data_IF_738155459355
#
_entry.id   IF_738155459355
#
_cell.length_a   1.000
_cell.length_b   1.000
_cell.length_c   1.000
_cell.angle_alpha   90.00
_cell.angle_beta   90.00
_cell.angle_gamma   90.00
#
_symmetry.space_group_name_H-M   'P 1'
#
loop_
_entity.id
_entity.type
_entity.pdbx_description
1 polymer ?
#
# COMPACT_ATOMS: atom_id res chain seq x y z
N UNK A 1 11.23 -23.36 -37.09
CA UNK A 1 9.97 -22.93 -36.71
C UNK A 1 10.67 -23.27 -34.57
N UNK A 2 11.78 -24.73 -34.65
CA UNK A 2 11.94 -24.11 -33.38
C UNK A 2 12.82 -23.15 -32.63
N UNK A 3 14.17 -22.84 -33.45
CA UNK A 3 14.80 -21.23 -33.21
C UNK A 3 13.92 -19.88 -32.89
N UNK A 4 12.86 -19.80 -33.37
CA UNK A 4 11.79 -18.90 -32.86
C UNK A 4 10.67 -19.28 -31.99
N UNK A 5 10.62 -20.95 -31.56
CA UNK A 5 10.24 -21.13 -30.02
C UNK A 5 11.37 -20.21 -28.64
N UNK A 6 12.63 -21.48 -29.40
CA UNK A 6 13.21 -20.47 -28.19
C UNK A 6 13.97 -19.35 -28.06
N UNK A 7 13.67 -18.41 -29.01
CA UNK A 7 13.75 -16.74 -28.86
C UNK A 7 12.18 -16.13 -27.71
N UNK A 8 11.18 -16.78 -28.43
CA UNK A 8 10.19 -16.59 -27.69
C UNK A 8 10.20 -16.48 -26.16
N UNK A 9 10.73 -17.99 -25.38
CA UNK A 9 11.14 -18.74 -24.30
C UNK A 9 11.70 -17.67 -23.96
N UNK A 10 13.51 -17.20 -24.26
CA UNK A 10 14.24 -16.67 -23.98
C UNK A 10 13.38 -15.20 -23.24
N UNK A 11 12.59 -14.59 -24.28
CA UNK A 11 12.06 -13.05 -23.76
C UNK A 11 11.11 -13.21 -22.71
N UNK A 12 10.22 -14.72 -22.66
CA UNK A 12 9.11 -14.84 -21.71
C UNK A 12 10.09 -14.83 -20.46
N UNK A 13 10.99 -15.17 -19.86
CA UNK A 13 12.03 -15.50 -19.19
C UNK A 13 12.62 -14.49 -18.78
N UNK A 14 13.41 -13.41 -19.41
CA UNK A 14 13.21 -11.89 -19.37
C UNK A 14 12.28 -10.96 -18.67
N UNK A 15 11.25 -11.25 -18.73
CA UNK A 15 10.17 -10.21 -18.39
C UNK A 15 9.79 -10.98 -16.79
N UNK A 16 9.69 -11.86 -16.49
CA UNK A 16 9.62 -12.57 -15.01
C UNK A 16 10.41 -12.40 -13.96
N UNK A 17 11.92 -11.39 -14.36
CA UNK A 17 12.80 -10.88 -13.74
C UNK A 17 12.78 -9.72 -12.72
N UNK A 18 11.45 -9.25 -13.40
CA UNK A 18 11.04 -7.83 -12.86
C UNK A 18 10.26 -8.02 -11.40
N UNK A 19 10.71 -8.71 -10.70
CA UNK A 19 10.03 -8.84 -9.22
C UNK A 19 10.26 -7.58 -7.97
N UNK A 20 9.54 -6.90 -7.94
CA UNK A 20 9.46 -5.41 -7.14
C UNK A 20 10.54 -5.68 -5.75
N UNK A 21 11.56 -5.46 -5.80
CA UNK A 21 12.32 -6.17 -4.79
C UNK A 21 12.00 -4.56 -3.52
N UNK A 22 12.12 -4.90 -1.78
CA UNK A 22 12.19 -3.76 -1.38
C UNK A 22 12.85 -3.49 -2.19
N UNK A 23 13.08 -1.99 -1.48
CA UNK A 23 14.19 -0.46 -1.30
C UNK A 23 15.38 -1.25 -0.87
N UNK A 24 16.59 -0.78 -0.73
CA UNK A 24 18.21 -1.09 -0.14
C UNK A 24 17.88 -0.24 1.48
N UNK A 25 17.37 0.74 1.07
CA UNK A 25 17.13 2.04 2.03
C UNK A 25 16.16 2.41 2.74
N UNK A 26 14.78 1.90 3.25
CA UNK A 26 13.62 2.35 3.79
C UNK A 26 13.16 3.22 4.52
N UNK A 27 14.42 3.56 5.03
CA UNK A 27 14.62 4.84 6.03
C UNK A 27 14.75 6.17 5.48
N UNK A 28 15.27 6.17 4.26
CA UNK A 28 16.05 7.21 3.22
C UNK A 28 14.38 7.37 2.17
N UNK A 29 13.70 8.84 2.34
CA UNK A 29 12.73 8.86 1.24
C UNK A 29 13.42 9.08 -0.67
N UNK A 30 14.85 9.99 0.34
CA UNK A 30 15.50 10.30 -1.09
C UNK A 30 16.03 8.92 -1.91
N UNK A 31 16.91 8.02 -1.03
CA UNK A 31 17.29 7.15 -1.42
C UNK A 31 16.04 6.19 -2.39
N UNK A 32 14.84 6.27 -1.37
CA UNK A 32 14.03 5.04 -1.64
C UNK A 32 13.30 5.60 -3.71
N UNK A 33 13.41 6.95 -3.32
CA UNK A 33 13.47 7.62 -5.17
C UNK A 33 14.25 7.34 -5.91
N UNK A 34 15.49 7.68 -5.72
CA UNK A 34 16.20 7.39 -6.78
C UNK A 34 16.28 6.08 -7.13
N UNK A 35 15.92 4.95 -6.20
CA UNK A 35 16.15 3.66 -6.23
C UNK A 35 14.55 3.32 -7.37
N UNK A 36 13.13 3.65 -6.84
CA UNK A 36 12.46 3.68 -7.62
C UNK A 36 12.01 5.15 -7.98
N UNK A 37 12.13 5.91 -9.15
CA UNK A 37 11.66 7.55 -9.26
C UNK A 37 9.89 6.99 -9.60
N UNK A 38 9.73 6.11 -10.44
CA UNK A 38 8.58 5.83 -10.80
C UNK A 38 7.41 5.90 -8.93
N UNK A 39 7.77 5.65 -8.12
CA UNK A 39 7.32 5.84 -6.63
C UNK A 39 6.98 7.00 -6.58
N UNK A 40 8.16 8.42 -7.08
CA UNK A 40 8.44 9.73 -6.60
C UNK A 40 6.94 10.10 -7.49
N UNK A 41 6.41 9.69 -8.88
CA UNK A 41 5.92 10.05 -9.79
C UNK A 41 4.02 10.06 -9.29
N UNK A 42 4.03 8.75 -8.61
CA UNK A 42 2.91 7.93 -7.91
C UNK A 42 2.81 8.64 -6.90
N UNK A 43 3.48 8.53 -5.87
CA UNK A 43 3.24 9.37 -4.66
C UNK A 43 2.92 11.30 -5.04
N UNK A 44 3.32 11.61 -5.52
CA UNK A 44 3.34 13.51 -6.71
C UNK A 44 1.67 13.02 -7.15
N UNK A 45 1.10 12.16 -7.64
CA UNK A 45 0.03 12.27 -8.57
C UNK A 45 -1.15 11.57 -7.59
N UNK A 46 -0.75 10.92 -6.15
CA UNK A 46 -1.38 10.43 -5.02
C UNK A 46 -2.15 12.24 -4.63
N UNK A 47 -0.74 13.05 -4.56
CA UNK A 47 -0.40 14.33 -3.47
C UNK A 47 -1.67 15.04 -4.15
N UNK A 48 -1.32 15.21 -5.42
CA UNK A 48 -2.19 16.34 -6.46
C UNK A 48 -3.99 16.13 -6.33
N UNK A 49 -3.75 14.30 -6.60
CA UNK A 49 -5.65 14.07 -6.35
C UNK A 49 -6.38 13.99 -4.87
N UNK A 50 -5.68 13.62 -4.21
CA UNK A 50 -6.11 13.95 -2.69
C UNK A 50 -5.88 15.04 -1.85
N UNK A 51 -4.67 15.30 -1.76
CA UNK A 51 -3.92 16.61 -0.71
C UNK A 51 -3.03 15.93 0.48
N UNK A 52 -2.72 14.46 -0.18
CA UNK A 52 -2.00 13.63 1.14
C UNK A 52 -0.43 14.17 1.21
N UNK A 53 0.08 14.39 1.81
CA UNK A 53 1.63 14.68 2.01
C UNK A 53 2.37 13.62 1.72
N UNK A 54 3.38 13.31 0.16
CA UNK A 54 4.13 12.25 0.09
C UNK A 54 4.90 11.72 1.31
N UNK A 55 5.50 12.25 2.39
CA UNK A 55 6.51 11.63 3.19
C UNK A 55 5.04 10.83 4.26
N UNK A 56 4.08 11.02 4.08
CA UNK A 56 2.79 10.61 4.86
C UNK A 56 2.68 9.65 4.21
N UNK A 57 2.10 9.58 3.21
CA UNK A 57 1.70 8.17 2.47
C UNK A 57 3.02 7.46 2.23
N UNK A 58 4.42 7.51 2.54
CA UNK A 58 5.88 6.75 2.50
C UNK A 58 5.59 6.45 3.90
N UNK A 59 5.16 6.76 5.07
CA UNK A 59 5.39 6.56 6.45
C UNK A 59 4.61 5.56 6.93
N UNK A 60 3.08 5.95 5.86
CA UNK A 60 2.15 4.81 5.80
C UNK A 60 2.76 3.44 5.36
N UNK A 61 3.20 3.77 4.51
CA UNK A 61 3.73 1.84 3.67
C UNK A 61 4.76 1.53 4.16
N UNK A 62 5.72 1.80 4.89
CA UNK A 62 7.15 1.97 5.53
C UNK A 62 6.02 1.05 6.91
N UNK A 63 5.28 1.96 7.69
CA UNK A 63 4.45 0.79 8.63
C UNK A 63 4.24 -0.26 8.56
N UNK A 64 2.81 -0.24 7.67
CA UNK A 64 2.18 -0.61 7.34
C UNK A 64 2.86 -2.62 6.17
N UNK A 65 3.90 -2.21 5.91
CA UNK A 65 4.57 -3.65 5.09
C UNK A 65 6.17 -3.55 5.04
N UNK A 66 6.72 -2.22 5.48
CA UNK A 66 7.98 -2.14 5.19
C UNK A 66 8.37 -2.29 3.52
N UNK A 67 7.49 -1.49 2.79
CA UNK A 67 7.54 -1.86 1.26
C UNK A 67 7.36 -2.93 0.92
N UNK A 68 7.11 -3.82 1.78
CA UNK A 68 6.93 -5.51 0.75
C UNK A 68 5.11 -5.50 0.00
N UNK A 69 5.53 -5.86 -1.33
CA UNK A 69 4.31 -5.54 -1.44
C UNK A 69 3.39 -7.12 -1.28
N UNK A 70 4.16 -7.97 -1.09
CA UNK A 70 3.48 -9.49 -0.62
C UNK A 70 2.77 -9.56 1.20
N UNK A 71 3.26 -8.55 1.76
CA UNK A 71 2.83 -8.29 3.27
C UNK A 71 1.62 -8.87 3.57
N UNK A 72 1.47 -9.54 4.18
CA UNK A 72 0.23 -10.47 5.25
C UNK A 72 0.36 -10.67 6.51
N UNK A 73 -0.41 -10.44 7.21
CA UNK A 73 -0.30 -10.48 8.87
C UNK A 73 0.08 -11.85 8.97
N UNK A 74 0.20 -12.21 10.25
CA UNK A 74 0.95 -13.22 10.70
C UNK A 74 -0.03 -14.26 10.84
N UNK A 75 0.01 -15.78 10.34
CA UNK A 75 -1.15 -16.32 11.04
C UNK A 75 -0.73 -16.17 12.48
N UNK A 76 -2.46 -17.00 13.32
CA UNK A 76 -2.48 -17.10 14.58
C UNK A 76 -1.90 -18.19 14.85
N UNK A 77 -1.59 -18.80 16.02
CA UNK A 77 -1.14 -20.29 16.36
C UNK A 77 -1.39 -21.00 17.07
N UNK A 78 -2.56 -22.23 16.70
CA UNK A 78 -3.32 -23.08 17.10
C UNK A 78 -2.23 -23.75 18.30
N UNK A 79 -2.52 -23.78 19.63
CA UNK A 79 -1.75 -24.18 20.46
C UNK A 79 -0.40 -23.41 20.53
N UNK A 80 0.47 -22.76 20.29
CA UNK A 80 1.76 -22.37 19.84
C UNK A 80 1.95 -22.32 18.46
N UNK A 81 1.40 -23.62 18.19
CA UNK A 81 2.45 -24.56 17.11
C UNK A 81 2.03 -24.69 15.47
N UNK A 82 0.96 -24.64 15.52
CA UNK A 82 -0.14 -24.87 14.25
C UNK A 82 0.01 -23.75 13.71
N UNK A 83 -0.23 -23.21 12.40
CA UNK A 83 -0.61 -22.47 11.93
C UNK A 83 -2.32 -22.12 11.61
N UNK A 84 -2.99 -20.97 12.12
CA UNK A 84 -3.83 -21.41 12.07
C UNK A 84 -4.91 -20.04 11.06
N UNK A 85 -5.51 -19.52 11.56
CA UNK A 85 -6.06 -18.35 10.48
C UNK A 85 -5.68 -17.12 10.51
N UNK A 86 -5.44 -15.66 9.55
CA UNK A 86 -5.37 -14.76 9.61
C UNK A 86 -5.87 -13.78 10.27
N UNK A 87 -5.24 -13.42 11.49
CA UNK A 87 -6.33 -12.21 12.00
C UNK A 87 -6.90 -11.11 11.47
N UNK A 88 -6.61 -10.44 10.07
CA UNK A 88 -6.98 -10.33 9.12
C UNK A 88 -6.86 -10.30 7.73
N UNK A 89 -7.55 -9.61 6.81
CA UNK A 89 -7.88 -9.58 5.55
C UNK A 89 -6.44 -8.78 4.83
N UNK A 90 -5.76 -7.81 5.79
CA UNK A 90 -4.63 -7.16 4.66
C UNK A 90 -3.97 -7.79 4.02
N UNK A 91 -3.90 -6.48 3.64
CA UNK A 91 -3.08 -7.28 2.27
C UNK A 91 -1.68 -6.38 1.59
N UNK A 92 -0.60 -6.56 1.17
CA UNK A 92 0.29 -5.51 0.00
C UNK A 92 1.14 -4.42 0.62
N UNK A 93 1.31 -3.55 -0.02
CA UNK A 93 2.41 -2.27 0.80
C UNK A 93 1.49 -1.56 1.37
N UNK A 94 -0.33 -1.32 1.45
CA UNK A 94 -0.87 -0.68 2.43
C UNK A 94 -1.38 -1.40 3.55
N UNK A 95 -1.88 -2.64 3.43
CA UNK A 95 -2.19 -3.46 4.49
C UNK A 95 -3.71 -2.87 4.83
N UNK A 96 -4.39 -3.07 3.64
CA UNK A 96 -5.74 -2.35 3.80
C UNK A 96 -6.70 -3.34 3.81
N UNK A 97 -7.52 -3.42 4.91
CA UNK A 97 -8.34 -4.80 4.85
C UNK A 97 -9.43 -4.27 3.87
N UNK A 98 -9.94 -6.21 3.22
CA UNK A 98 -10.88 -6.25 2.06
C UNK A 98 -12.05 -5.22 1.79
N UNK A 99 -12.64 -4.81 3.18
CA UNK A 99 -14.47 -3.99 2.82
C UNK A 99 -13.80 -2.50 2.72
N UNK A 100 -12.63 -2.14 3.47
CA UNK A 100 -12.14 -0.64 3.23
C UNK A 100 -11.69 -0.47 1.54
N UNK A 101 -10.91 -1.17 0.84
CA UNK A 101 -10.16 -1.61 -0.35
C UNK A 101 -11.13 -1.80 -1.38
N UNK A 102 -12.22 -2.55 -1.20
CA UNK A 102 -13.65 -2.36 -2.13
C UNK A 102 -14.04 -1.26 -1.95
N UNK A 103 -14.46 -0.50 -1.14
CA UNK A 103 -15.11 0.67 -0.93
C UNK A 103 -14.36 1.74 -1.67
N UNK A 104 -13.17 1.58 -1.53
CA UNK A 104 -11.83 2.74 -2.25
C UNK A 104 -12.16 2.30 -3.88
N UNK A 105 -12.01 1.35 -3.98
CA UNK A 105 -12.17 0.85 -5.70
C UNK A 105 -13.96 1.25 -6.45
N UNK A 106 -14.50 1.36 -5.46
CA UNK A 106 -15.63 1.59 -5.86
C UNK A 106 -15.83 2.97 -5.73
N UNK A 107 -15.47 3.73 -5.12
CA UNK A 107 -15.58 5.17 -4.77
C UNK A 107 -14.45 5.62 -5.81
N UNK A 108 -13.58 5.33 -6.21
CA UNK A 108 -12.96 6.25 -7.13
C UNK A 108 -12.95 5.27 -8.98
N UNK A 109 -14.02 4.52 -8.80
CA UNK A 109 -13.45 3.73 -10.08
C UNK A 109 -12.54 3.02 -10.65
N UNK A 110 -12.06 2.37 -10.00
CA UNK A 110 -10.66 1.70 -10.31
C UNK A 110 -10.69 0.22 -9.99
N UNK A 111 -11.61 -0.25 -10.58
CA UNK A 111 -12.08 -1.74 -10.44
C UNK A 111 -10.55 -2.85 -10.56
N UNK A 112 -9.82 -2.50 -11.04
CA UNK A 112 -8.43 -3.33 -11.16
C UNK A 112 -7.17 -3.06 -10.01
N UNK A 113 -7.53 -2.11 -9.59
CA UNK A 113 -6.48 -1.38 -8.70
C UNK A 113 -6.60 -3.13 -7.99
N UNK A 114 -5.46 -2.79 -6.86
CA UNK A 114 -4.61 -4.02 -6.34
C UNK A 114 -3.71 -3.82 -5.45
N UNK A 115 -3.50 -3.78 -4.16
CA UNK A 115 -2.39 -3.58 -3.14
C UNK A 115 -1.38 -3.86 -2.95
N UNK A 116 -1.01 -4.80 -3.90
CA UNK A 116 0.07 -5.19 -4.70
C UNK A 116 1.29 -4.12 -5.04
N UNK A 117 0.20 -3.31 -5.79
CA UNK A 117 1.01 -2.35 -6.79
C UNK A 117 1.25 -1.17 -6.28
N UNK A 118 2.62 -0.39 -6.04
CA UNK A 118 2.61 0.99 -5.09
C UNK A 118 1.79 1.76 -5.46
N UNK A 119 1.73 2.13 -6.78
CA UNK A 119 0.90 2.98 -7.55
C UNK A 119 -0.70 2.97 -6.93
N UNK A 120 -1.27 1.70 -6.88
CA UNK A 120 -2.47 1.76 -6.43
C UNK A 120 -2.56 1.68 -4.76
N UNK A 121 -1.61 1.65 -4.02
CA UNK A 121 -1.47 1.99 -2.51
C UNK A 121 -1.33 3.18 -2.02
N UNK A 122 -0.57 3.98 -2.21
CA UNK A 122 -0.30 5.17 -2.62
C UNK A 122 -1.67 6.32 -2.72
N UNK A 123 -2.24 6.09 -3.65
CA UNK A 123 -3.18 6.30 -4.39
C UNK A 123 -4.62 6.33 -3.17
N UNK A 124 -4.73 4.55 -2.76
CA UNK A 124 -5.67 4.67 -1.64
C UNK A 124 -5.30 5.10 -0.33
N UNK A 125 -4.07 5.33 -0.33
CA UNK A 125 -3.72 6.22 1.05
C UNK A 125 -4.02 7.24 1.30
N UNK A 126 -3.69 8.25 -0.08
CA UNK A 126 -4.10 9.36 -0.10
C UNK A 126 -5.46 9.52 0.05
N UNK A 127 -6.77 8.45 -0.80
CA UNK A 127 -7.91 8.51 -0.18
C UNK A 127 -8.33 8.15 0.41
N UNK A 128 -7.70 7.29 1.37
CA UNK A 128 -7.86 7.34 3.08
C UNK A 128 -8.07 8.35 3.77
N UNK A 129 -6.85 9.45 3.90
CA UNK A 129 -6.10 10.33 4.12
C UNK A 129 -7.32 11.57 4.48
N UNK A 130 -7.61 11.69 2.71
CA UNK A 130 -8.83 12.62 2.07
C UNK A 130 -10.10 12.25 3.17
N UNK A 131 -10.25 11.16 2.75
CA UNK A 131 -12.18 10.58 3.66
C UNK A 131 -11.39 11.26 5.19
N UNK A 132 -10.43 11.09 5.73
CA UNK A 132 -10.68 10.93 7.30
C UNK A 132 -11.00 13.08 7.25
N UNK A 133 -9.55 13.43 6.73
CA UNK A 133 -10.14 14.67 7.15
C UNK A 133 -11.59 14.93 6.67
N UNK A 134 -12.25 14.37 5.99
CA UNK A 134 -13.70 14.92 5.43
C UNK A 134 -14.56 14.70 6.86
N UNK A 135 -14.28 13.39 7.50
CA UNK A 135 -15.32 12.20 7.95
C UNK A 135 -15.03 13.03 9.48
N UNK A 136 -13.71 13.16 9.85
CA UNK A 136 -12.92 13.57 11.60
C UNK A 136 -12.42 14.85 11.57
N UNK A 137 -12.52 16.00 10.29
CA UNK A 137 -12.00 16.70 10.50
C UNK A 137 -10.58 17.19 10.60
N UNK A 138 -9.85 15.94 10.73
CA UNK A 138 -7.99 15.62 10.71
C UNK A 138 -7.71 16.47 10.09
N UNK A 139 -6.30 17.32 10.00
CA UNK A 139 -5.91 17.90 9.22
C UNK A 139 -5.34 16.78 8.26
N UNK A 140 -5.09 17.37 6.77
CA UNK A 140 -4.53 16.57 6.54
C UNK A 140 -2.63 15.75 6.86
N UNK A 141 -1.85 16.93 7.19
CA UNK A 141 -0.66 17.03 7.32
C UNK A 141 -0.59 16.51 8.94
N UNK A 142 -1.66 16.29 10.10
CA UNK A 142 -1.77 15.13 11.24
C UNK A 142 -1.04 13.92 10.99
N UNK A 143 0.18 13.49 11.25
CA UNK A 143 0.83 12.37 11.23
C UNK A 143 -0.19 11.13 11.85
N UNK A 144 0.02 11.59 12.98
CA UNK A 144 -0.09 10.92 14.41
C UNK A 144 -2.15 10.78 14.32
N UNK A 145 -2.97 11.85 14.02
CA UNK A 145 -4.34 11.12 14.31
C UNK A 145 -4.47 10.72 13.04
N UNK A 146 -4.17 11.13 11.86
CA UNK A 146 -4.72 10.11 10.27
C UNK A 146 -4.13 8.78 10.70
N UNK A 147 -2.73 8.43 11.34
CA UNK A 147 -2.33 7.07 11.41
C UNK A 147 -3.14 5.94 12.32
N UNK A 148 -3.61 7.20 13.17
CA UNK A 148 -4.53 6.36 14.29
C UNK A 148 -5.67 6.42 13.55
N UNK A 149 -6.46 6.97 12.69
CA UNK A 149 -7.75 7.04 12.20
C UNK A 149 -7.48 5.62 10.79
N UNK A 150 -6.24 5.47 10.54
CA UNK A 150 -6.02 4.73 9.38
C UNK A 150 -6.01 3.07 10.52
N UNK A 151 -5.42 2.83 11.45
CA UNK A 151 -5.03 1.68 11.97
C UNK A 151 -6.32 1.48 13.14
N UNK A 152 -7.47 1.92 13.49
CA UNK A 152 -8.99 2.40 14.58
C UNK A 152 -9.89 2.04 13.06
N UNK A 153 -9.99 2.38 12.39
CA UNK A 153 -11.05 3.03 11.76
C UNK A 153 -11.58 4.10 11.89
N UNK A 154 -12.42 4.59 11.32
CA UNK A 154 -13.35 5.73 11.43
C UNK A 154 -14.10 5.75 12.63
N UNK A 155 -14.90 4.70 12.98
CA UNK A 155 -16.21 4.73 13.55
C UNK A 155 -15.13 4.62 15.01
N UNK A 156 -14.32 3.77 15.46
CA UNK A 156 -13.35 3.66 16.57
C UNK A 156 -12.36 5.58 16.65
N UNK A 157 -12.08 5.93 16.28
CA UNK A 157 -11.14 6.95 16.46
C UNK A 157 -12.45 8.27 16.74
N UNK A 158 -13.54 8.36 16.39
CA UNK A 158 -14.64 9.09 16.68
C UNK A 158 -14.71 9.10 18.80
N UNK A 159 -13.87 8.15 19.16
CA UNK A 159 -14.13 7.91 20.61
C UNK A 159 -12.54 8.63 21.66
N UNK A 160 -11.62 8.26 20.56
CA UNK A 160 -10.04 8.64 21.24
C UNK A 160 -9.49 9.99 20.62
N UNK A 161 -10.34 10.48 19.61
CA UNK A 161 -9.84 12.21 19.51
C UNK A 161 -10.71 13.20 19.97
#
# INVERSE_FOLDING_TARGET
>A
MILFKKIIFVLIFFILGACSSIPKNTQNSCAIFEERYLWYKHSKASYEKWGAPIHLQLAFVKKESDFNWLAKPPRTKLFKVIPFKRPSSSFGYSQAVKGTWEQYKRETNSPLATSARFKDSVDFIGWYIHKTNKILRISKKDPYRQYLAYYKGWGLSLIHI
#
